data_IF_566017125928
#
_entry.id   IF_566017125928
#
_cell.length_a   1.000
_cell.length_b   1.000
_cell.length_c   1.000
_cell.angle_alpha   90.00
_cell.angle_beta   90.00
_cell.angle_gamma   90.00
#
_symmetry.space_group_name_H-M   'P 1'
#
loop_
_entity.id
_entity.type
_entity.pdbx_description
1 polymer ?
#
# COMPACT_ATOMS: atom_id res chain seq x y z
N UNK A 1 11.25 83.16 45.85
CA UNK A 1 11.05 81.85 46.89
C UNK A 1 10.83 80.47 45.81
N UNK A 2 11.15 79.21 45.95
CA UNK A 2 11.10 78.02 45.57
C UNK A 2 9.64 77.78 44.84
N UNK A 3 9.43 77.31 43.38
CA UNK A 3 9.95 76.36 43.04
C UNK A 3 8.42 74.94 42.67
N UNK A 4 7.74 75.06 42.19
CA UNK A 4 6.80 73.99 41.91
C UNK A 4 6.72 73.40 40.11
N UNK A 5 7.65 72.34 39.85
CA UNK A 5 7.92 72.19 38.56
C UNK A 5 7.36 71.06 38.77
N UNK A 6 6.04 70.26 37.99
CA UNK A 6 5.29 69.11 37.89
C UNK A 6 5.65 68.82 36.35
N UNK A 7 6.25 66.99 36.85
CA UNK A 7 6.97 66.65 36.01
C UNK A 7 5.90 65.65 35.26
N UNK A 8 5.54 65.94 34.13
CA UNK A 8 4.46 64.79 33.10
C UNK A 8 5.75 63.69 32.71
N UNK A 9 5.60 62.24 33.00
CA UNK A 9 6.41 61.56 32.48
C UNK A 9 5.27 60.60 31.36
N UNK A 10 6.07 60.73 30.19
CA UNK A 10 5.38 60.37 28.96
C UNK A 10 6.52 58.81 29.16
N UNK A 11 6.03 57.76 28.71
CA UNK A 11 6.79 56.42 28.58
C UNK A 11 7.05 56.43 27.01
N UNK A 12 8.20 56.92 26.44
CA UNK A 12 8.81 56.26 25.17
C UNK A 12 8.68 55.15 25.20
N UNK A 13 7.77 54.08 24.36
CA UNK A 13 8.10 52.83 24.22
C UNK A 13 9.12 52.42 22.78
N UNK A 14 10.43 52.40 23.40
CA UNK A 14 11.38 52.23 22.55
C UNK A 14 10.85 50.54 22.24
N UNK A 15 10.46 50.34 20.61
CA UNK A 15 10.21 49.53 19.81
C UNK A 15 11.39 48.93 19.29
N UNK A 16 11.97 47.80 20.48
CA UNK A 16 13.48 47.08 19.71
C UNK A 16 12.51 46.23 18.62
N UNK A 17 12.62 46.56 17.57
CA UNK A 17 12.24 45.44 16.06
C UNK A 17 13.88 44.96 16.39
N UNK A 18 13.33 43.47 17.18
CA UNK A 18 14.79 42.73 17.23
C UNK A 18 14.83 41.99 15.46
N UNK A 19 15.29 42.72 14.91
CA UNK A 19 15.14 41.72 13.11
C UNK A 19 16.06 40.19 13.79
N UNK A 20 14.93 39.56 13.69
CA UNK A 20 15.13 38.06 13.84
C UNK A 20 15.85 37.52 12.21
N UNK A 21 17.49 37.44 12.01
CA UNK A 21 18.10 37.19 10.86
C UNK A 21 17.36 35.62 11.55
N UNK A 22 16.61 35.31 10.53
CA UNK A 22 16.48 33.85 10.31
C UNK A 22 17.58 33.67 9.48
N UNK A 23 18.77 32.94 10.20
CA UNK A 23 19.41 32.19 9.40
C UNK A 23 18.90 31.10 8.93
N UNK A 24 19.37 31.04 7.58
CA UNK A 24 18.60 29.88 6.79
C UNK A 24 19.23 28.88 7.10
N UNK A 25 17.90 27.74 7.34
CA UNK A 25 18.60 26.68 7.53
C UNK A 25 18.75 26.06 6.58
N UNK A 26 20.11 25.76 6.11
CA UNK A 26 20.54 25.14 5.37
C UNK A 26 19.60 23.47 6.10
N UNK A 27 18.96 23.41 4.96
CA UNK A 27 18.25 22.04 4.74
C UNK A 27 19.55 21.12 3.87
N UNK A 28 20.34 20.19 3.93
CA UNK A 28 21.10 19.70 3.90
C UNK A 28 20.21 18.74 2.44
N UNK A 29 20.65 19.17 1.73
CA UNK A 29 19.58 18.21 0.24
C UNK A 29 20.30 17.35 0.32
N UNK A 30 20.16 16.68 1.44
CA UNK A 30 20.15 15.02 1.73
C UNK A 30 19.40 14.89 0.24
N UNK A 31 20.37 14.05 -0.83
CA UNK A 31 19.19 13.86 -2.45
C UNK A 31 18.47 13.00 -2.03
N UNK A 32 17.53 13.37 -2.12
CA UNK A 32 16.00 12.33 -2.30
C UNK A 32 15.99 11.90 -2.78
N UNK A 33 15.92 10.66 -3.26
CA UNK A 33 15.32 9.90 -4.96
C UNK A 33 14.56 10.93 -5.43
N UNK A 34 14.47 11.23 -6.56
CA UNK A 34 13.54 11.99 -7.50
C UNK A 34 12.67 10.81 -8.21
N UNK A 35 12.49 9.63 -8.21
CA UNK A 35 11.57 8.63 -8.38
C UNK A 35 11.15 8.08 -6.85
N UNK A 36 9.85 8.17 -6.64
CA UNK A 36 9.27 7.44 -5.86
C UNK A 36 8.12 6.49 -5.68
N UNK A 37 8.08 5.89 -4.81
CA UNK A 37 7.24 4.71 -4.51
C UNK A 37 6.23 4.94 -4.04
N UNK A 38 4.80 5.39 -4.07
CA UNK A 38 3.78 5.41 -3.08
C UNK A 38 2.82 3.72 -3.23
N UNK A 39 2.22 3.39 -2.38
CA UNK A 39 1.71 2.23 -2.32
C UNK A 39 0.29 2.35 -1.80
N UNK A 40 -0.95 1.84 -2.08
CA UNK A 40 -1.91 1.22 -1.47
C UNK A 40 -2.20 0.60 -0.76
N UNK A 41 -3.26 0.22 0.24
CA UNK A 41 -3.70 -0.94 0.74
C UNK A 41 -4.52 -1.88 -0.27
N UNK A 42 -4.23 -2.96 -0.04
CA UNK A 42 -5.53 -4.10 -0.83
C UNK A 42 -6.99 -3.27 0.02
N UNK A 43 -7.81 -4.85 -0.51
CA UNK A 43 -8.98 -4.87 -0.66
C UNK A 43 -9.84 -3.80 -0.80
N UNK A 44 -9.40 -2.98 -2.27
CA UNK A 44 -10.23 -1.92 -3.12
C UNK A 44 -10.61 -2.67 -4.09
N UNK A 45 -12.01 -2.67 -4.84
CA UNK A 45 -11.90 -2.85 -6.42
C UNK A 45 -11.11 -1.64 -7.29
N UNK A 46 -10.31 -1.66 -7.58
CA UNK A 46 -9.99 -1.02 -8.19
C UNK A 46 -10.73 -0.86 -9.90
N UNK A 47 -11.57 -1.67 -10.00
CA UNK A 47 -12.29 -1.75 -11.58
C UNK A 47 -13.68 -0.62 -11.14
N UNK A 48 -13.98 -0.90 -9.53
CA UNK A 48 -15.42 -0.18 -9.57
C UNK A 48 -14.88 1.09 -8.75
N UNK A 49 -13.96 1.00 -8.34
CA UNK A 49 -13.51 2.21 -7.17
C UNK A 49 -14.26 2.21 -5.98
N UNK A 50 -14.65 1.17 -5.63
CA UNK A 50 -15.44 0.10 -4.38
C UNK A 50 -14.32 0.10 -3.78
N UNK A 51 -14.78 0.99 -2.07
CA UNK A 51 -13.82 0.23 -1.23
C UNK A 51 -14.44 -0.24 -0.24
N UNK A 52 -13.52 -1.68 0.36
CA UNK A 52 -14.81 -2.11 1.29
C UNK A 52 -13.51 -2.34 2.66
N UNK A 53 -12.47 -2.17 2.65
CA UNK A 53 -11.74 -1.56 3.99
C UNK A 53 -10.63 -0.97 3.55
N UNK A 54 -10.27 -0.57 2.52
CA UNK A 54 -9.13 -0.55 1.42
C UNK A 54 -8.69 0.70 0.31
N UNK A 55 -7.68 0.55 -0.23
CA UNK A 55 -7.19 1.26 -1.19
C UNK A 55 -6.81 2.77 -0.74
N UNK A 56 -6.71 2.84 0.55
CA UNK A 56 -5.88 4.23 1.15
C UNK A 56 -4.45 4.16 0.73
N UNK A 57 -3.95 5.83 0.82
CA UNK A 57 -3.15 5.93 -0.09
C UNK A 57 -1.87 6.31 1.13
N UNK A 58 -0.92 4.77 1.08
CA UNK A 58 0.13 5.61 2.24
C UNK A 58 1.75 6.23 1.31
N UNK A 59 2.34 7.62 1.70
CA UNK A 59 2.78 8.20 1.43
C UNK A 59 4.02 8.54 2.27
N UNK A 60 5.78 9.19 1.68
CA UNK A 60 6.36 9.98 2.96
C UNK A 60 6.93 9.07 3.94
N UNK A 61 6.91 8.98 5.00
CA UNK A 61 7.34 7.99 6.19
C UNK A 61 6.62 6.97 6.26
N UNK A 62 5.15 7.22 6.05
CA UNK A 62 3.71 6.29 6.38
C UNK A 62 3.92 4.92 5.54
N UNK A 63 4.44 5.13 4.48
CA UNK A 63 5.13 3.36 3.52
C UNK A 63 5.72 2.71 3.95
N UNK A 64 6.74 3.95 4.81
CA UNK A 64 8.41 2.83 5.22
C UNK A 64 7.62 2.10 6.74
N UNK A 65 7.07 3.28 7.67
CA UNK A 65 6.97 2.94 9.26
C UNK A 65 5.59 2.43 9.28
N UNK A 66 4.47 2.59 8.60
CA UNK A 66 3.23 1.97 8.73
C UNK A 66 2.96 0.58 8.10
N UNK A 67 3.41 1.05 6.65
CA UNK A 67 3.57 -0.35 5.59
C UNK A 67 1.98 -0.37 5.57
N UNK A 68 1.85 -0.84 3.67
CA UNK A 68 0.42 -1.40 3.36
C UNK A 68 -0.23 -2.64 3.86
N UNK A 69 -1.15 -2.70 3.85
CA UNK A 69 -1.86 -4.09 4.55
C UNK A 69 -2.60 -4.65 3.06
N UNK A 70 -2.69 -6.12 2.81
CA UNK A 70 -3.51 -6.78 1.59
C UNK A 70 -3.46 -8.02 2.56
N UNK A 71 -4.68 -8.88 2.05
CA UNK A 71 -4.75 -10.52 2.20
C UNK A 71 -3.55 -11.39 1.58
N UNK A 72 -3.37 -12.24 1.50
CA UNK A 72 -2.63 -13.74 0.59
C UNK A 72 -3.54 -13.88 0.11
N UNK A 73 -3.57 -14.24 -1.73
CA UNK A 73 -4.55 -14.30 -2.28
C UNK A 73 -4.30 -15.91 -2.55
N UNK A 74 -5.36 -16.45 -1.27
CA UNK A 74 -5.02 -17.99 -1.42
C UNK A 74 -6.68 -18.33 -1.62
N UNK A 75 -7.43 -17.59 -2.09
CA UNK A 75 -8.99 -17.70 -2.11
C UNK A 75 -9.37 -18.26 -3.54
N UNK A 76 -10.83 -18.15 -3.45
CA UNK A 76 -11.21 -18.31 -4.86
C UNK A 76 -12.42 -17.29 -5.18
N UNK A 77 -12.21 -16.42 -5.35
CA UNK A 77 -12.63 -14.61 -5.69
C UNK A 77 -14.38 -15.05 -6.54
N UNK A 78 -13.95 -15.68 -7.73
CA UNK A 78 -14.38 -15.41 -9.18
C UNK A 78 -15.52 -16.47 -9.67
N UNK A 79 -15.13 -17.67 -8.63
CA UNK A 79 -16.64 -18.83 -8.90
C UNK A 79 -15.85 -19.93 -9.61
N UNK A 80 -14.79 -19.71 -9.54
CA UNK A 80 -14.21 -20.87 -10.97
C UNK A 80 -13.80 -22.22 -10.37
N UNK A 81 -13.94 -23.59 -11.44
CA UNK A 81 -13.63 -24.53 -10.66
C UNK A 81 -12.81 -25.49 -11.54
N UNK A 82 -12.12 -26.30 -10.74
CA UNK A 82 -11.54 -27.20 -11.64
C UNK A 82 -12.67 -28.60 -12.42
N UNK A 83 -12.69 -28.92 -13.24
CA UNK A 83 -13.58 -30.07 -13.82
C UNK A 83 -13.73 -31.14 -13.08
N UNK A 84 -12.90 -31.18 -12.15
CA UNK A 84 -13.02 -32.41 -10.92
C UNK A 84 -14.18 -31.61 -9.92
N UNK A 85 -14.66 -30.99 -9.92
CA UNK A 85 -15.10 -29.77 -8.77
C UNK A 85 -14.29 -28.68 -8.06
N UNK A 86 -13.33 -28.96 -7.43
CA UNK A 86 -12.60 -28.50 -6.34
C UNK A 86 -12.19 -27.17 -6.98
N UNK A 87 -11.77 -26.18 -5.97
CA UNK A 87 -11.61 -24.78 -6.41
C UNK A 87 -10.88 -24.44 -6.68
N UNK A 88 -10.62 -23.69 -7.94
CA UNK A 88 -9.04 -23.06 -8.14
C UNK A 88 -8.72 -22.01 -7.45
N UNK A 89 -7.26 -21.73 -7.16
CA UNK A 89 -7.02 -20.77 -6.39
C UNK A 89 -6.73 -19.74 -7.19
N UNK A 90 -7.07 -18.70 -6.22
CA UNK A 90 -6.76 -17.21 -7.37
C UNK A 90 -5.27 -16.74 -7.55
N UNK A 91 -4.26 -17.44 -6.61
CA UNK A 91 -2.84 -17.77 -6.90
C UNK A 91 -2.47 -18.06 -7.59
N UNK A 92 -3.32 -19.48 -8.33
CA UNK A 92 -2.78 -20.55 -9.16
C UNK A 92 -3.92 -19.55 -10.58
N UNK A 93 -4.34 -18.62 -10.21
CA UNK A 93 -4.96 -18.17 -11.73
C UNK A 93 -4.98 -16.97 -12.43
N UNK A 94 -4.35 -16.75 -13.23
CA UNK A 94 -4.51 -15.62 -14.09
C UNK A 94 -5.25 -14.53 -14.60
N UNK A 95 -6.81 -15.24 -14.35
CA UNK A 95 -7.87 -14.42 -14.80
C UNK A 95 -9.37 -14.64 -13.44
N UNK A 96 -9.29 -13.53 -12.77
CA UNK A 96 -10.50 -13.39 -11.52
C UNK A 96 -11.08 -11.97 -11.94
N UNK A 97 -11.99 -12.87 -13.08
CA UNK A 97 -13.21 -12.25 -13.44
C UNK A 97 -14.50 -13.06 -13.15
N UNK A 98 -15.42 -12.31 -12.05
CA UNK A 98 -16.65 -12.93 -12.01
C UNK A 98 -17.05 -14.30 -13.25
N UNK A 99 -16.96 -15.43 -13.20
CA UNK A 99 -17.39 -16.41 -14.58
C UNK A 99 -18.46 -16.17 -14.83
N UNK A 100 -18.95 -16.24 -16.05
CA UNK A 100 -19.92 -15.52 -16.98
C UNK A 100 -20.45 -16.63 -16.83
N UNK A 101 -21.83 -16.55 -15.87
CA UNK A 101 -23.22 -17.32 -15.70
C UNK A 101 -23.20 -17.77 -14.36
N UNK A 102 -22.15 -17.68 -13.64
CA UNK A 102 -22.48 -17.69 -11.76
C UNK A 102 -23.50 -16.27 -11.76
N UNK A 103 -24.07 -16.36 -10.39
CA UNK A 103 -24.64 -15.87 -9.62
C UNK A 103 -24.33 -15.08 -8.22
N UNK A 104 -22.79 -15.38 -8.11
CA UNK A 104 -21.57 -15.79 -6.81
C UNK A 104 -20.13 -15.55 -7.55
N UNK A 105 -19.16 -14.38 -6.64
CA UNK A 105 -18.23 -14.11 -6.98
C UNK A 105 -18.14 -12.66 -7.26
N UNK A 106 -16.91 -12.43 -7.02
CA UNK A 106 -16.73 -10.87 -7.66
C UNK A 106 -15.09 -10.63 -8.12
N UNK A 107 -14.98 -9.43 -8.16
CA UNK A 107 -13.88 -8.90 -8.84
C UNK A 107 -12.64 -9.32 -7.74
N UNK A 108 -11.44 -9.20 -8.28
CA UNK A 108 -10.47 -9.28 -6.85
C UNK A 108 -10.08 -7.70 -6.58
N UNK A 109 -9.93 -7.80 -4.90
CA UNK A 109 -10.26 -6.74 -4.18
C UNK A 109 -8.93 -7.03 -3.97
N UNK A 110 -7.83 -7.98 -3.00
CA UNK A 110 -7.05 -8.02 -2.70
C UNK A 110 -5.83 -7.42 -3.21
N UNK A 111 -5.66 -7.01 -4.11
CA UNK A 111 -4.42 -6.94 -4.97
C UNK A 111 -4.39 -5.39 -4.12
N UNK A 112 -2.99 -4.63 -3.74
CA UNK A 112 -2.68 -3.82 -3.26
C UNK A 112 -1.90 -2.81 -4.96
N UNK A 113 -2.51 -1.40 -4.99
CA UNK A 113 -1.94 -0.90 -5.79
C UNK A 113 -0.45 -0.12 -5.34
N UNK A 114 0.69 -0.10 -6.21
CA UNK A 114 1.78 0.46 -6.23
C UNK A 114 1.43 2.09 -7.23
N UNK A 115 2.24 2.66 -6.94
CA UNK A 115 2.49 3.81 -8.23
C UNK A 115 3.89 4.60 -8.32
N UNK A 116 4.07 4.54 -9.46
CA UNK A 116 6.39 4.61 -9.38
C UNK A 116 6.01 5.82 -10.26
N UNK A 117 6.28 7.05 -9.54
CA UNK A 117 6.24 8.69 -10.09
C UNK A 117 7.30 9.09 -9.69
N UNK A 118 7.85 10.54 -10.72
CA UNK A 118 8.21 11.25 -10.80
C UNK A 118 8.12 12.23 -8.85
N UNK A 119 9.40 12.81 -8.23
CA UNK A 119 8.70 13.39 -6.70
C UNK A 119 8.15 14.60 -6.86
N UNK A 120 8.53 15.18 -8.43
CA UNK A 120 8.03 16.66 -8.59
C UNK A 120 7.58 16.65 -10.15
N UNK A 121 5.96 15.99 -10.17
CA UNK A 121 5.36 16.64 -10.94
C UNK A 121 5.13 16.85 -11.87
N UNK A 122 5.60 17.22 -13.35
CA UNK A 122 6.12 18.25 -14.48
C UNK A 122 7.57 18.70 -14.30
N UNK A 123 8.72 18.36 -13.89
CA UNK A 123 9.85 18.22 -14.10
C UNK A 123 10.40 17.41 -14.52
N UNK A 124 11.44 17.81 -15.65
CA UNK A 124 12.11 16.46 -16.57
C UNK A 124 13.46 15.85 -14.97
N UNK A 125 12.94 14.19 -15.53
CA UNK A 125 14.09 13.72 -14.35
C UNK A 125 15.58 13.88 -14.86
N UNK A 126 16.15 14.13 -13.59
CA UNK A 126 17.51 15.07 -14.30
C UNK A 126 18.75 13.24 -13.97
N UNK A 127 19.30 13.40 -15.38
CA UNK A 127 20.01 12.25 -15.88
C UNK A 127 19.51 11.57 -16.70
N UNK A 128 20.42 10.48 -17.55
CA UNK A 128 19.60 9.38 -18.24
C UNK A 128 19.53 8.01 -17.76
N UNK A 129 19.80 7.59 -16.22
CA UNK A 129 19.97 6.45 -15.63
C UNK A 129 18.62 5.57 -16.28
N UNK A 130 18.49 4.43 -16.28
CA UNK A 130 17.30 3.63 -15.98
C UNK A 130 16.91 3.11 -14.33
N UNK A 131 15.50 3.45 -14.83
CA UNK A 131 14.91 3.25 -13.21
C UNK A 131 14.95 1.93 -12.81
N UNK A 132 15.53 1.51 -11.38
CA UNK A 132 15.24 -0.05 -11.10
C UNK A 132 14.04 -0.59 -9.88
N UNK A 133 13.13 -1.13 -10.48
CA UNK A 133 12.40 -1.75 -9.50
C UNK A 133 12.54 -2.67 -8.51
N UNK A 134 12.78 -3.20 -7.50
CA UNK A 134 13.06 -4.40 -7.03
C UNK A 134 11.91 -4.84 -6.34
N UNK A 135 11.38 -6.34 -6.73
CA UNK A 135 10.20 -6.51 -6.50
C UNK A 135 10.31 -7.97 -5.65
N UNK A 136 10.07 -8.13 -4.34
CA UNK A 136 10.27 -8.86 -3.87
C UNK A 136 9.74 -10.50 -4.50
N UNK A 137 10.15 -11.83 -4.05
CA UNK A 137 10.00 -12.90 -4.48
C UNK A 137 8.49 -13.51 -3.99
N UNK A 138 7.95 -13.28 -2.77
CA UNK A 138 7.18 -13.22 -2.26
C UNK A 138 5.62 -12.86 -3.23
N UNK A 139 5.64 -11.99 -3.94
CA UNK A 139 4.36 -11.54 -4.88
C UNK A 139 4.52 -11.70 -5.94
N UNK A 140 3.43 -11.30 -7.05
CA UNK A 140 3.40 -11.08 -8.70
C UNK A 140 2.69 -9.42 -8.64
N UNK A 141 3.07 -9.48 -9.88
CA UNK A 141 2.87 -7.91 -10.22
C UNK A 141 1.67 -8.36 -11.43
N UNK A 142 0.70 -7.21 -11.48
CA UNK A 142 0.09 -7.44 -12.68
C UNK A 142 -0.22 -5.42 -13.21
N UNK A 143 -0.50 -5.67 -14.47
CA UNK A 143 -0.61 -4.03 -15.02
C UNK A 143 -2.17 -4.11 -15.14
N UNK A 144 -3.26 -4.60 -14.76
CA UNK A 144 -4.12 -4.52 -14.71
C UNK A 144 -5.02 -5.08 -13.11
N UNK A 145 -5.99 -4.36 -12.85
CA UNK A 145 -6.11 -4.83 -11.42
C UNK A 145 -6.95 -5.92 -11.43
N UNK A 146 -7.46 -6.65 -12.90
CA UNK A 146 -8.59 -7.75 -12.58
C UNK A 146 -7.57 -8.76 -13.40
N UNK A 147 -6.29 -8.77 -12.79
CA UNK A 147 -5.00 -9.99 -13.90
C UNK A 147 -5.57 -10.21 -15.00
N UNK A 148 -5.79 -9.65 -15.72
CA UNK A 148 -5.96 -10.07 -17.68
C UNK A 148 -4.32 -9.62 -17.57
N UNK A 149 -3.05 -8.96 -17.08
CA UNK A 149 -2.18 -8.90 -18.04
C UNK A 149 -1.02 -9.14 -16.67
N UNK A 150 -0.23 -10.35 -16.71
CA UNK A 150 0.68 -10.64 -15.69
C UNK A 150 2.27 -9.50 -16.01
N UNK A 151 2.61 -9.38 -15.28
CA UNK A 151 3.83 -8.25 -15.41
C UNK A 151 5.39 -9.11 -15.26
N UNK A 152 5.93 -9.69 -16.39
CA UNK A 152 7.33 -10.51 -15.72
C UNK A 152 8.23 -10.00 -15.34
N UNK A 153 8.56 -9.96 -14.10
CA UNK A 153 9.39 -10.30 -12.86
C UNK A 153 10.56 -11.23 -13.60
N UNK A 154 11.50 -10.50 -13.85
CA UNK A 154 13.32 -11.19 -14.21
C UNK A 154 13.24 -11.68 -12.95
N UNK A 155 14.28 -13.46 -13.03
CA UNK A 155 15.00 -14.17 -12.53
C UNK A 155 15.75 -13.17 -10.92
N UNK A 156 16.18 -11.70 -11.60
CA UNK A 156 17.10 -10.98 -10.49
C UNK A 156 16.30 -10.47 -9.39
N UNK A 157 14.87 -10.64 -9.70
CA UNK A 157 13.67 -9.61 -8.74
C UNK A 157 13.64 -8.18 -9.22
N UNK A 158 14.29 -7.84 -10.57
CA UNK A 158 14.37 -6.34 -10.69
C UNK A 158 13.71 -6.22 -12.06
N UNK A 159 13.06 -4.67 -12.30
CA UNK A 159 12.21 -4.51 -13.29
C UNK A 159 12.95 -3.25 -13.61
N UNK A 160 13.73 -2.45 -15.02
CA UNK A 160 13.85 -1.91 -15.63
C UNK A 160 12.65 -1.05 -16.10
N UNK A 161 12.49 0.27 -15.78
CA UNK A 161 11.60 1.08 -15.95
C UNK A 161 12.30 2.25 -16.74
N UNK A 162 12.12 3.10 -17.81
CA UNK A 162 12.48 3.81 -18.84
C UNK A 162 12.03 5.52 -18.43
N UNK A 163 12.96 6.13 -17.87
CA UNK A 163 12.34 7.92 -17.90
C UNK A 163 10.84 8.14 -18.85
N UNK A 164 10.34 7.05 -19.69
CA UNK A 164 9.56 7.79 -21.14
C UNK A 164 8.32 7.22 -20.29
N UNK A 165 8.44 5.86 -19.73
CA UNK A 165 7.43 5.26 -18.82
C UNK A 165 6.73 5.67 -17.60
N UNK A 166 7.75 6.74 -17.28
CA UNK A 166 7.59 7.81 -16.11
C UNK A 166 6.73 9.12 -16.47
N UNK A 167 6.07 9.38 -17.98
CA UNK A 167 6.03 10.32 -18.50
C UNK A 167 4.85 11.72 -17.53
N UNK A 168 3.77 10.51 -17.03
CA UNK A 168 3.14 10.72 -15.69
C UNK A 168 3.35 9.82 -14.30
N UNK A 169 2.71 8.04 -14.41
CA UNK A 169 3.54 7.46 -13.69
C UNK A 169 3.25 6.25 -14.07
N UNK A 170 3.51 5.21 -13.61
CA UNK A 170 3.74 3.74 -13.68
C UNK A 170 3.31 3.07 -12.92
N UNK A 171 2.14 2.29 -12.99
CA UNK A 171 1.15 1.42 -12.25
C UNK A 171 1.51 -0.03 -12.16
N UNK A 172 1.17 -0.66 -10.90
CA UNK A 172 1.10 -2.14 -10.90
C UNK A 172 0.28 -2.17 -9.77
N UNK A 173 -0.32 -3.76 -9.62
CA UNK A 173 -0.96 -3.86 -8.80
C UNK A 173 -0.47 -5.69 -8.59
N UNK A 174 -0.62 -5.35 -7.07
CA UNK A 174 0.31 -6.22 -6.55
C UNK A 174 -0.52 -7.74 -6.27
N UNK A 175 -0.43 -8.37 -6.12
CA UNK A 175 -0.54 -10.01 -5.14
C UNK A 175 0.31 -10.63 -4.58
N UNK A 176 -0.30 -10.94 -3.18
CA UNK A 176 0.70 -11.17 -2.53
C UNK A 176 0.50 -13.05 -2.73
N UNK A 177 1.57 -13.86 -2.81
CA UNK A 177 1.17 -15.06 -3.04
C UNK A 177 1.59 -16.21 -2.51
N UNK A 178 1.73 -15.47 -0.79
CA UNK A 178 1.80 -16.00 0.88
C UNK A 178 1.41 -15.19 1.80
N UNK A 179 0.94 -15.31 2.99
CA UNK A 179 1.21 -15.09 4.04
C UNK A 179 2.51 -13.79 4.55
N UNK A 180 2.70 -13.15 4.94
CA UNK A 180 3.57 -12.72 5.71
C UNK A 180 3.86 -13.39 6.90
N UNK A 181 5.31 -13.79 6.94
CA UNK A 181 5.63 -14.19 8.82
C UNK A 181 6.32 -13.35 9.47
N UNK A 182 6.46 -11.83 8.98
CA UNK A 182 6.81 -11.11 10.50
C UNK A 182 5.64 -9.67 9.21
N UNK A 183 5.54 -8.50 10.28
CA UNK A 183 5.09 -7.57 9.50
C UNK A 183 6.47 -6.34 8.55
N UNK A 184 6.01 -6.08 7.85
CA UNK A 184 6.35 -5.32 6.59
C UNK A 184 7.37 -5.77 6.42
N UNK A 185 7.17 -7.22 5.77
CA UNK A 185 8.32 -8.15 5.43
C UNK A 185 8.75 -8.19 3.52
N UNK A 186 7.50 -7.29 3.21
CA UNK A 186 7.53 -7.30 1.34
C UNK A 186 8.06 -6.24 1.41
N UNK A 187 8.57 -6.01 0.82
CA UNK A 187 9.50 -4.66 0.33
C UNK A 187 10.17 -4.19 -0.55
N UNK A 188 9.16 -3.18 -1.49
CA UNK A 188 9.11 -2.79 -2.69
C UNK A 188 10.32 -1.64 -2.62
N UNK A 189 11.72 -1.50 -3.80
CA UNK A 189 12.80 -0.89 -3.55
C UNK A 189 12.58 -0.14 -5.16
N UNK A 190 12.75 1.36 -5.11
CA UNK A 190 13.14 2.03 -6.10
C UNK A 190 14.34 2.43 -5.86
N UNK A 191 15.40 2.30 -7.53
CA UNK A 191 16.61 2.99 -7.50
C UNK A 191 16.41 3.95 -8.83
N UNK A 192 17.23 4.82 -8.65
CA UNK A 192 17.21 6.18 -9.60
C UNK A 192 18.47 7.09 -9.59
N UNK A 193 19.58 7.13 -10.05
CA UNK A 193 20.64 8.01 -10.06
C UNK A 193 21.69 7.23 -8.52
N UNK A 194 21.63 6.47 -7.98
CA UNK A 194 22.28 5.74 -7.03
C UNK A 194 21.48 6.38 -5.64
N UNK A 195 20.01 7.01 -5.73
CA UNK A 195 19.48 7.13 -4.79
C UNK A 195 18.23 6.26 -4.47
N UNK A 196 17.52 5.96 -3.68
CA UNK A 196 16.54 4.89 -3.61
C UNK A 196 15.64 5.53 -2.63
N UNK A 197 14.33 5.06 -2.76
CA UNK A 197 12.83 4.96 -2.45
C UNK A 197 12.34 3.80 -2.21
N UNK A 198 11.84 3.38 -1.10
CA UNK A 198 10.94 2.03 -0.55
C UNK A 198 9.81 2.14 -0.16
N UNK A 199 8.73 1.32 0.00
CA UNK A 199 7.70 0.94 0.82
C UNK A 199 7.43 -0.23 1.20
N UNK A 200 7.24 -0.69 2.58
CA UNK A 200 6.46 -2.03 3.04
C UNK A 200 5.10 -2.47 2.81
N UNK A 201 5.30 -3.50 3.24
CA UNK A 201 3.37 -4.17 3.12
C UNK A 201 3.93 -5.07 3.99
N UNK A 202 2.77 -5.64 4.23
CA UNK A 202 2.08 -7.07 5.02
C UNK A 202 1.00 -7.48 4.12
N UNK A 203 1.36 -8.90 3.74
CA UNK A 203 0.31 -9.92 3.69
C UNK A 203 -0.25 -10.47 4.79
N UNK A 204 -1.77 -10.60 5.25
CA UNK A 204 -2.46 -11.15 6.26
C UNK A 204 -3.19 -12.48 6.17
N UNK A 205 -3.53 -13.20 6.60
CA UNK A 205 -4.35 -14.87 5.97
C UNK A 205 -4.63 -14.74 7.28
N UNK A 206 -6.21 -15.12 7.36
CA UNK A 206 -6.74 -15.82 8.61
C UNK A 206 -7.49 -16.99 8.75
N UNK A 207 -6.78 -17.94 8.93
CA UNK A 207 -7.25 -19.40 9.03
C UNK A 207 -8.98 -19.44 9.67
N UNK A 208 -10.25 -20.17 9.31
CA UNK A 208 -11.17 -19.97 10.09
C UNK A 208 -10.91 -21.09 10.42
N UNK A 209 -11.25 -21.45 11.87
CA UNK A 209 -12.04 -22.56 12.64
C UNK A 209 -13.33 -22.92 12.09
N UNK A 210 -13.52 -24.04 11.31
CA UNK A 210 -14.38 -24.39 10.27
C UNK A 210 -16.04 -25.05 11.71
N UNK A 211 -15.65 -25.17 12.91
CA UNK A 211 -16.78 -25.42 14.15
C UNK A 211 -17.09 -24.44 14.54
N UNK A 212 -16.39 -23.06 14.14
CA UNK A 212 -16.98 -21.66 14.97
C UNK A 212 -17.40 -20.68 14.61
N UNK A 213 -16.83 -20.80 13.18
CA UNK A 213 -16.25 -19.12 11.86
C UNK A 213 -15.86 -18.20 12.96
N UNK A 214 -15.11 -18.35 13.61
CA UNK A 214 -14.57 -17.79 15.12
C UNK A 214 -12.53 -17.53 14.54
N UNK A 215 -12.39 -15.93 14.21
CA UNK A 215 -11.08 -15.76 13.85
C UNK A 215 -9.75 -16.03 15.11
N UNK A 216 -8.77 -16.62 14.48
CA UNK A 216 -7.58 -17.33 14.96
C UNK A 216 -6.70 -16.39 14.54
N UNK A 217 -6.19 -15.17 15.22
CA UNK A 217 -4.84 -15.01 14.90
C UNK A 217 -3.40 -15.95 15.11
N UNK A 218 -2.92 -16.74 14.38
CA UNK A 218 -2.06 -17.98 14.58
C UNK A 218 -1.17 -17.26 14.86
N UNK A 219 -0.37 -17.03 16.20
CA UNK A 219 0.61 -16.59 16.95
C UNK A 219 1.75 -16.17 16.68
N UNK A 220 2.44 -16.58 15.46
CA UNK A 220 3.19 -15.92 14.73
C UNK A 220 3.32 -15.36 13.43
N UNK A 221 1.92 -14.64 13.38
CA UNK A 221 1.46 -13.60 12.42
C UNK A 221 1.22 -12.41 12.96
N UNK A 222 1.37 -11.10 12.21
CA UNK A 222 0.84 -9.80 12.78
C UNK A 222 -0.48 -9.50 13.45
N UNK A 223 -0.70 -9.54 14.06
CA UNK A 223 -2.48 -9.12 15.25
C UNK A 223 -2.57 -7.00 14.56
N UNK A 224 -3.83 -7.63 13.99
CA UNK A 224 -4.51 -6.35 13.00
C UNK A 224 -4.75 -5.48 14.60
N UNK A 225 -4.29 -4.31 14.88
CA UNK A 225 -5.54 -3.63 15.88
C UNK A 225 -4.40 -3.50 16.96
N UNK A 226 -3.17 -3.79 16.70
CA UNK A 226 -2.02 -4.09 17.46
C UNK A 226 -1.02 -4.02 16.41
N UNK A 227 -0.68 -4.02 15.97
CA UNK A 227 0.53 -3.48 14.91
C UNK A 227 0.26 -3.25 13.56
N UNK A 228 -0.93 -2.66 13.38
CA UNK A 228 -1.34 -1.90 12.02
C UNK A 228 -2.41 -0.90 12.73
N UNK A 229 -2.28 0.11 12.97
CA UNK A 229 -3.29 1.14 13.66
C UNK A 229 -4.31 1.69 12.79
N UNK A 230 -3.92 2.20 11.85
CA UNK A 230 -4.39 3.01 10.72
C UNK A 230 -5.29 1.85 9.84
N UNK A 231 -5.97 0.73 10.35
CA UNK A 231 -6.77 -0.42 9.62
C UNK A 231 -7.61 -0.01 11.21
N UNK A 232 -9.21 -0.15 10.62
CA UNK A 232 -10.79 -0.04 11.49
C UNK A 232 -10.61 -1.68 11.64
N UNK A 233 -10.27 -2.23 13.09
CA UNK A 233 -9.82 -3.56 12.98
C UNK A 233 -11.67 -4.10 12.98
N UNK A 234 -12.20 -3.81 13.88
CA UNK A 234 -13.83 -4.20 13.54
C UNK A 234 -14.17 -4.06 12.67
N UNK A 235 -14.11 -3.26 11.25
CA UNK A 235 -14.68 -3.43 10.48
C UNK A 235 -13.63 -4.21 9.52
N UNK A 236 -12.49 -4.55 9.66
CA UNK A 236 -11.59 -5.32 8.75
C UNK A 236 -12.06 -6.70 9.44
N UNK A 237 -12.22 -6.64 10.33
CA UNK A 237 -12.89 -8.41 11.12
C UNK A 237 -14.22 -8.75 10.76
N UNK A 238 -15.12 -7.46 10.54
CA UNK A 238 -16.55 -7.92 10.40
C UNK A 238 -16.71 -8.17 9.02
N UNK A 239 -15.64 -7.52 7.90
CA UNK A 239 -15.50 -7.07 6.43
C UNK A 239 -15.05 -9.12 5.86
N UNK A 240 -14.07 -9.36 6.66
CA UNK A 240 -13.29 -10.73 6.42
C UNK A 240 -14.51 -11.98 6.87
N UNK A 241 -15.11 -11.41 7.96
CA UNK A 241 -16.33 -12.25 8.35
C UNK A 241 -17.50 -12.58 8.12
N UNK A 242 -17.73 -11.34 7.90
CA UNK A 242 -19.43 -11.07 6.90
C UNK A 242 -19.88 -10.89 5.87
N UNK A 243 -18.45 -9.67 5.11
CA UNK A 243 -19.07 -9.23 3.76
C UNK A 243 -18.06 -9.85 2.65
N UNK A 244 -17.30 -10.53 2.76
CA UNK A 244 -15.99 -10.78 1.99
C UNK A 244 -16.29 -12.22 2.02
N UNK A 245 -17.41 -13.02 1.49
CA UNK A 245 -17.19 -14.37 1.09
C UNK A 245 -16.97 -14.35 -0.31
N UNK A 246 -16.06 -15.44 -1.09
CA UNK A 246 -15.77 -15.57 -2.20
C UNK A 246 -17.01 -16.52 -2.98
N UNK A 247 -17.13 -16.98 -4.05
CA UNK A 247 -18.05 -17.21 -4.18
C UNK A 247 -18.69 -19.12 -3.78
N UNK A 248 -17.78 -19.98 -3.70
CA UNK A 248 -17.83 -21.16 -2.66
C UNK A 248 -18.11 -20.86 -1.46
N UNK A 249 -18.22 -19.87 -0.98
CA UNK A 249 -18.52 -19.42 0.22
C UNK A 249 -17.52 -19.16 1.39
N UNK A 250 -16.14 -19.12 0.86
CA UNK A 250 -15.26 -18.97 1.68
C UNK A 250 -15.06 -17.80 1.57
N UNK A 251 -14.87 -17.51 3.30
CA UNK A 251 -14.38 -16.05 3.74
C UNK A 251 -12.52 -15.67 3.25
N UNK A 252 -12.00 -14.83 3.43
CA UNK A 252 -10.68 -14.49 3.03
C UNK A 252 -10.30 -15.51 4.06
N UNK A 253 -9.42 -16.66 3.91
CA UNK A 253 -9.26 -17.81 4.92
C UNK A 253 -9.36 -19.66 4.24
N UNK A 254 -8.52 -20.08 4.58
CA UNK A 254 -8.58 -21.60 4.28
C UNK A 254 -9.30 -22.02 5.14
N UNK A 255 -10.21 -22.91 4.42
CA UNK A 255 -11.01 -24.12 5.10
C UNK A 255 -12.00 -24.95 4.71
N UNK A 256 -12.21 -26.34 4.97
CA UNK A 256 -13.01 -27.07 4.23
C UNK A 256 -14.70 -26.29 4.38
N UNK A 257 -15.25 -26.44 3.37
CA UNK A 257 -16.88 -26.21 2.76
C UNK A 257 -16.81 -27.35 3.51
N UNK A 258 -17.72 -27.73 4.79
CA UNK A 258 -19.10 -28.83 4.54
C UNK A 258 -20.49 -27.88 4.62
#
# INVERSE_FOLDING_TARGET
MKKLKHIFCLPVLLWCISAYAQTPTSKTTGFECEVVIDIYNGLKDWATGHAYSGGQLLTGDDKKTVGAVTVANMNNTDADFNPDGTDIVDSGDDMVAVSPGTTMGRNEIDLMKIVIRKRDPGMPLPGSGNIIFKVPSSVRLWAKPTKEVMVMIPSSGEITITPAELATEKVYYVEAITPSSMIRDIKFEIEYNSHTDYALATAVWVDINPSTQVWSSNTTVPVLGVDLPNVDNIWMKESVNNSWISASGQRYGFGPHY
#
